data_IF_832483304538
#
_entry.id   IF_832483304538
#
_cell.length_a   1.000
_cell.length_b   1.000
_cell.length_c   1.000
_cell.angle_alpha   90.00
_cell.angle_beta   90.00
_cell.angle_gamma   90.00
#
_symmetry.space_group_name_H-M   'P 1'
#
loop_
_entity.id
_entity.type
_entity.pdbx_description
1 polymer ?
#
# COMPACT_ATOMS: atom_id res chain seq x y z
N UNK A 1 -56.84 4.05 21.15
CA UNK A 1 -55.62 3.19 21.48
C UNK A 1 -54.15 3.98 21.45
N UNK A 2 -53.42 4.00 20.45
CA UNK A 2 -52.16 4.70 20.37
C UNK A 2 -52.18 6.08 21.72
N UNK A 3 -53.07 6.85 21.72
CA UNK A 3 -53.16 7.78 22.73
C UNK A 3 -53.01 7.17 23.80
N UNK A 4 -53.82 6.52 23.98
CA UNK A 4 -54.29 5.78 25.46
C UNK A 4 -53.49 5.15 26.12
N UNK A 5 -52.59 4.19 25.18
CA UNK A 5 -51.17 3.24 25.46
C UNK A 5 -50.30 4.88 26.16
N UNK A 6 -49.96 5.85 25.53
CA UNK A 6 -49.12 6.81 25.80
C UNK A 6 -50.23 7.79 27.01
N UNK A 7 -50.80 7.36 27.27
CA UNK A 7 -51.61 7.99 28.21
C UNK A 7 -52.04 9.69 28.41
N UNK A 8 -51.99 9.92 27.11
CA UNK A 8 -52.43 10.99 26.24
C UNK A 8 -54.03 10.83 26.19
N UNK A 9 -54.86 10.33 26.58
CA UNK A 9 -56.12 10.41 25.54
C UNK A 9 -57.16 11.38 27.10
N UNK A 10 -58.04 11.65 26.40
CA UNK A 10 -58.99 12.62 27.34
C UNK A 10 -58.78 13.66 28.04
N UNK A 11 -59.55 14.57 28.25
CA UNK A 11 -59.77 15.97 28.50
C UNK A 11 -58.52 16.87 29.86
N UNK A 12 -57.48 17.53 29.17
CA UNK A 12 -56.78 17.47 30.44
C UNK A 12 -55.31 17.06 29.69
N UNK A 13 -55.00 16.39 29.31
CA UNK A 13 -53.79 15.45 28.66
C UNK A 13 -52.98 16.33 27.14
N UNK A 14 -53.77 17.40 26.67
CA UNK A 14 -52.95 17.92 25.65
C UNK A 14 -51.05 18.25 26.37
N UNK A 15 -51.02 18.60 27.31
CA UNK A 15 -49.65 19.71 27.09
C UNK A 15 -48.64 18.45 27.39
N UNK A 16 -48.84 17.00 28.25
CA UNK A 16 -48.46 15.91 28.17
C UNK A 16 -48.41 15.49 26.43
N UNK A 17 -49.44 15.20 25.64
CA UNK A 17 -49.23 15.26 24.46
C UNK A 17 -48.41 16.08 23.64
N UNK A 18 -47.93 17.33 24.03
CA UNK A 18 -47.60 18.15 22.76
C UNK A 18 -46.14 18.01 23.52
N UNK A 19 -45.58 18.34 24.47
CA UNK A 19 -44.38 17.54 25.46
C UNK A 19 -43.99 16.43 24.27
N UNK A 20 -44.57 14.87 24.48
CA UNK A 20 -43.77 14.09 23.77
C UNK A 20 -43.63 14.40 22.50
N UNK A 21 -44.74 15.09 21.20
CA UNK A 21 -44.14 15.36 20.12
C UNK A 21 -42.89 16.13 19.95
N UNK A 22 -42.39 17.27 20.90
CA UNK A 22 -41.61 18.42 20.85
C UNK A 22 -40.41 17.31 20.93
N UNK A 23 -40.40 16.43 22.19
CA UNK A 23 -39.45 15.97 22.73
C UNK A 23 -39.03 14.45 21.49
N UNK A 24 -39.85 14.05 20.37
CA UNK A 24 -39.39 13.07 19.75
C UNK A 24 -38.61 14.06 18.49
N UNK A 25 -39.41 14.74 18.14
CA UNK A 25 -39.01 16.18 16.97
C UNK A 25 -37.43 16.63 17.39
N UNK A 26 -37.07 17.19 18.79
CA UNK A 26 -36.13 17.44 19.23
C UNK A 26 -34.96 15.82 18.91
N UNK A 27 -35.54 14.88 20.09
CA UNK A 27 -34.68 13.69 19.90
C UNK A 27 -34.54 13.16 17.99
N UNK A 28 -35.11 13.35 17.25
CA UNK A 28 -35.08 13.28 16.42
C UNK A 28 -34.03 14.29 15.31
N UNK A 29 -33.90 15.39 15.29
CA UNK A 29 -33.04 16.87 15.32
C UNK A 29 -31.73 16.15 15.53
N UNK A 30 -31.46 15.96 16.59
CA UNK A 30 -30.28 15.53 17.67
C UNK A 30 -29.73 13.64 17.22
N UNK A 31 -30.18 13.37 17.16
CA UNK A 31 -30.07 11.76 16.48
C UNK A 31 -29.45 12.03 14.60
N UNK A 32 -30.19 13.09 14.73
CA UNK A 32 -30.02 13.33 12.69
C UNK A 32 -28.66 13.82 12.88
N UNK A 33 -28.38 14.93 13.61
CA UNK A 33 -27.12 16.12 13.71
C UNK A 33 -26.02 14.93 14.28
N UNK A 34 -26.00 14.30 15.19
CA UNK A 34 -25.26 13.27 15.55
C UNK A 34 -24.93 12.02 14.96
N UNK A 35 -25.56 11.75 13.89
CA UNK A 35 -24.98 10.74 12.72
C UNK A 35 -24.97 11.71 11.34
N UNK A 36 -25.18 13.42 11.29
CA UNK A 36 -24.44 13.69 10.54
C UNK A 36 -22.52 13.89 10.81
N UNK A 37 -22.67 14.52 11.64
CA UNK A 37 -21.18 14.86 12.78
C UNK A 37 -20.21 13.77 12.91
N UNK A 38 -21.25 12.40 13.67
CA UNK A 38 -20.29 11.44 12.93
C UNK A 38 -20.19 10.49 11.90
N UNK A 39 -20.71 10.83 10.62
CA UNK A 39 -20.50 10.35 9.56
C UNK A 39 -21.11 9.22 9.02
N UNK A 40 -22.07 8.54 10.24
CA UNK A 40 -23.11 7.78 9.94
C UNK A 40 -24.26 7.77 8.63
N UNK A 41 -24.57 9.09 8.59
CA UNK A 41 -25.46 9.80 7.81
C UNK A 41 -25.23 9.42 6.52
N UNK A 42 -23.85 10.17 5.90
CA UNK A 42 -23.19 10.07 4.70
C UNK A 42 -22.85 8.24 5.07
N UNK A 43 -22.37 7.65 5.27
CA UNK A 43 -22.62 6.25 5.22
C UNK A 43 -23.98 5.69 5.38
N UNK A 44 -24.61 5.75 5.65
CA UNK A 44 -26.24 5.19 5.50
C UNK A 44 -26.45 5.56 3.99
N UNK A 45 -26.48 6.81 3.30
CA UNK A 45 -26.58 7.41 2.16
C UNK A 45 -25.56 6.53 1.08
N UNK A 46 -24.61 6.54 1.31
CA UNK A 46 -23.19 5.50 0.33
C UNK A 46 -23.94 4.14 0.50
N UNK A 47 -24.68 3.69 1.34
CA UNK A 47 -24.94 2.59 1.75
C UNK A 47 -26.44 1.51 1.03
N UNK A 48 -27.33 3.06 1.34
CA UNK A 48 -28.38 2.29 1.22
C UNK A 48 -29.28 3.39 -0.02
N UNK A 49 -27.87 4.87 -0.39
CA UNK A 49 -28.96 5.31 -1.42
C UNK A 49 -29.15 4.79 -2.70
N UNK A 50 -29.71 5.10 -3.65
CA UNK A 50 -30.00 4.33 -5.04
C UNK A 50 -29.11 4.93 -5.48
N UNK A 51 -27.89 4.55 -5.32
CA UNK A 51 -26.83 4.65 -6.24
C UNK A 51 -27.06 3.02 -7.50
N UNK A 52 -26.91 3.67 -8.45
CA UNK A 52 -26.91 1.98 -9.63
C UNK A 52 -25.79 1.18 -8.99
N UNK A 53 -26.40 -0.53 -8.26
CA UNK A 53 -25.30 -0.76 -8.47
C UNK A 53 -24.25 -1.01 -9.13
N UNK A 54 -23.07 -1.13 -8.76
CA UNK A 54 -21.83 -1.08 -9.47
C UNK A 54 -21.62 -2.39 -9.61
N UNK A 55 -21.28 -3.53 -11.06
CA UNK A 55 -21.46 -4.65 -11.25
C UNK A 55 -20.16 -5.29 -11.18
N UNK A 56 -19.78 -5.21 -9.37
CA UNK A 56 -18.47 -5.94 -9.04
C UNK A 56 -17.90 -7.38 -9.69
N UNK A 57 -16.62 -7.25 -9.78
CA UNK A 57 -16.36 -9.19 -9.73
C UNK A 57 -17.08 -9.88 -8.75
N UNK A 58 -17.06 -11.13 -8.94
CA UNK A 58 -18.37 -12.06 -7.87
C UNK A 58 -16.90 -13.27 -7.74
N UNK A 59 -17.11 -13.46 -6.52
CA UNK A 59 -16.25 -15.25 -6.86
C UNK A 59 -16.44 -16.28 -7.76
N UNK A 60 -17.98 -16.46 -8.40
CA UNK A 60 -18.59 -16.87 -9.18
C UNK A 60 -17.91 -16.63 -10.59
N UNK A 61 -17.59 -15.75 -10.46
CA UNK A 61 -16.74 -15.42 -12.02
C UNK A 61 -14.94 -15.78 -12.22
N UNK A 62 -14.69 -16.27 -11.00
CA UNK A 62 -12.95 -16.40 -11.13
C UNK A 62 -13.49 -17.97 -11.50
N UNK A 63 -13.67 -17.87 -12.65
CA UNK A 63 -13.57 -19.57 -13.72
C UNK A 63 -12.78 -19.27 -14.65
N UNK A 64 -12.18 -20.64 -15.00
CA UNK A 64 -11.56 -20.75 -16.02
C UNK A 64 -11.38 -19.60 -17.73
N UNK A 65 -13.01 -19.78 -18.03
CA UNK A 65 -12.98 -18.40 -19.23
C UNK A 65 -12.70 -17.13 -18.70
N UNK A 66 -12.82 -16.61 -17.64
CA UNK A 66 -12.02 -15.30 -17.46
C UNK A 66 -10.84 -15.01 -16.76
N UNK A 67 -10.51 -16.00 -16.60
CA UNK A 67 -8.73 -16.38 -16.04
C UNK A 67 -8.20 -16.53 -17.24
N UNK A 68 -8.34 -16.95 -18.01
CA UNK A 68 -7.77 -17.44 -19.52
C UNK A 68 -7.87 -16.02 -20.04
N UNK A 69 -9.16 -15.33 -20.43
CA UNK A 69 -9.07 -13.68 -21.00
C UNK A 69 -7.93 -13.13 -20.03
N UNK A 70 -7.80 -13.20 -18.80
CA UNK A 70 -6.94 -12.68 -18.00
C UNK A 70 -5.35 -12.57 -18.45
N UNK A 71 -5.41 -13.66 -18.90
CA UNK A 71 -3.60 -14.00 -19.47
C UNK A 71 -2.98 -13.32 -20.62
N UNK A 72 -3.52 -12.49 -20.99
CA UNK A 72 -3.53 -11.49 -22.19
C UNK A 72 -2.28 -12.65 -23.28
N UNK A 73 -2.97 -13.54 -23.49
CA UNK A 73 -1.72 -14.18 -24.59
C UNK A 73 -0.63 -14.81 -23.84
N UNK A 74 -0.23 -15.02 -22.71
CA UNK A 74 1.07 -15.32 -22.23
C UNK A 74 1.34 -16.90 -22.28
N UNK A 75 0.25 -17.63 -22.76
CA UNK A 75 0.41 -18.81 -23.05
C UNK A 75 -0.20 -19.74 -24.55
N UNK A 76 0.26 -18.30 -25.22
CA UNK A 76 0.52 -18.80 -26.72
C UNK A 76 1.43 -19.91 -27.10
N UNK A 77 0.63 -20.90 -28.26
CA UNK A 77 1.50 -21.79 -28.45
C UNK A 77 1.08 -22.63 -27.51
N UNK A 78 0.62 -22.66 -26.06
CA UNK A 78 0.12 -23.69 -25.54
C UNK A 78 -1.16 -23.91 -25.09
N UNK A 79 -1.48 -25.41 -25.35
CA UNK A 79 -2.91 -26.03 -24.89
C UNK A 79 -3.47 -25.84 -23.05
N UNK A 80 -4.21 -24.98 -22.95
CA UNK A 80 -4.64 -24.59 -21.49
C UNK A 80 -5.86 -26.00 -20.98
N UNK A 81 -5.19 -27.02 -20.29
CA UNK A 81 -6.14 -28.10 -20.07
C UNK A 81 -7.17 -27.61 -18.87
N UNK A 82 -6.80 -27.25 -18.06
CA UNK A 82 -7.58 -27.26 -16.58
C UNK A 82 -6.88 -25.82 -15.78
N UNK A 83 -7.54 -24.71 -14.78
CA UNK A 83 -7.01 -24.06 -14.43
C UNK A 83 -8.35 -24.14 -12.87
N UNK A 84 -7.35 -24.87 -11.69
CA UNK A 84 -7.66 -24.92 -10.39
C UNK A 84 -7.33 -24.15 -9.58
N UNK A 85 -8.69 -23.06 -9.25
CA UNK A 85 -8.46 -22.36 -8.21
C UNK A 85 -8.38 -23.16 -6.63
N UNK A 86 -7.07 -23.24 -5.99
CA UNK A 86 -7.07 -23.29 -4.74
C UNK A 86 -8.11 -23.13 -3.55
N UNK A 87 -8.33 -24.09 -3.09
CA UNK A 87 -9.03 -23.58 -1.86
C UNK A 87 -8.59 -22.71 -0.87
N UNK A 88 -9.02 -21.28 -0.82
CA UNK A 88 -8.81 -20.52 0.11
C UNK A 88 -8.55 -21.00 1.27
N UNK A 89 -7.08 -21.65 1.64
CA UNK A 89 -6.38 -21.09 2.79
C UNK A 89 -5.66 -19.63 2.65
N UNK A 90 -6.24 -19.40 3.96
CA UNK A 90 -5.39 -17.74 4.22
C UNK A 90 -4.51 -17.43 4.16
N UNK A 91 -4.14 -17.16 2.84
CA UNK A 91 -3.18 -16.32 2.55
C UNK A 91 -3.07 -14.64 3.26
N UNK A 92 -2.04 -14.52 4.03
CA UNK A 92 -2.30 -13.04 4.49
C UNK A 92 -2.03 -12.12 3.54
N UNK A 93 -3.47 -11.42 3.41
CA UNK A 93 -3.95 -10.15 2.49
C UNK A 93 -2.75 -9.66 2.83
N UNK A 94 -1.81 -8.69 2.09
CA UNK A 94 -0.98 -7.05 1.65
C UNK A 94 -2.10 -6.68 3.22
N UNK A 95 -1.56 -5.33 3.24
CA UNK A 95 -2.10 -4.51 4.38
C UNK A 95 -3.06 -3.44 3.96
N UNK A 96 -3.37 -3.16 2.81
CA UNK A 96 -3.91 -2.86 1.97
C UNK A 96 -5.39 -3.61 1.74
N UNK A 97 -5.25 -4.33 1.60
CA UNK A 97 -6.43 -5.44 1.38
C UNK A 97 -7.08 -5.88 2.87
N UNK A 98 -6.58 -5.95 3.55
CA UNK A 98 -6.92 -6.33 5.20
C UNK A 98 -7.51 -5.12 5.58
N UNK A 99 -7.34 -3.86 5.33
CA UNK A 99 -7.71 -2.39 5.90
C UNK A 99 -8.90 -2.74 4.83
N UNK A 100 -8.93 -2.69 3.64
CA UNK A 100 -10.36 -2.13 2.64
C UNK A 100 -11.50 -3.32 2.92
N UNK A 101 -11.19 -4.50 3.12
CA UNK A 101 -11.78 -5.76 3.63
C UNK A 101 -12.80 -5.61 4.15
N UNK A 102 -12.84 -4.39 5.04
CA UNK A 102 -13.86 -3.52 6.60
C UNK A 102 -14.71 -3.14 6.20
N UNK A 103 -14.10 -2.32 5.11
CA UNK A 103 -15.66 -1.10 4.47
C UNK A 103 -15.80 -1.46 2.93
N UNK A 104 -15.21 -2.54 2.05
CA UNK A 104 -15.50 -3.01 1.01
C UNK A 104 -16.10 -4.37 1.09
N UNK A 105 -17.24 -4.72 -0.17
CA UNK A 105 -17.38 -5.92 -0.44
C UNK A 105 -16.76 -6.54 -1.46
N UNK A 106 -16.13 -6.43 -2.18
CA UNK A 106 -15.72 -6.46 -3.92
C UNK A 106 -15.08 -7.61 -3.41
N UNK A 107 -14.57 -8.27 -4.43
CA UNK A 107 -13.17 -9.09 -4.22
C UNK A 107 -12.26 -9.02 -4.52
N UNK A 108 -11.70 -8.21 -3.03
CA UNK A 108 -9.93 -8.38 -3.08
C UNK A 108 -9.45 -8.88 -2.61
N UNK A 109 -8.13 -9.27 -3.01
CA UNK A 109 -6.79 -9.96 -2.46
C UNK A 109 -6.61 -10.80 -2.95
N UNK A 110 -6.23 -12.16 -2.52
CA UNK A 110 -5.24 -12.67 -3.32
C UNK A 110 -5.73 -14.25 -3.72
N UNK A 111 -5.82 -14.63 -4.91
CA UNK A 111 -6.56 -15.91 -5.25
C UNK A 111 -5.37 -16.85 -5.58
N UNK A 112 -4.50 -17.78 -5.24
CA UNK A 112 -4.22 -18.87 -5.89
C UNK A 112 -4.80 -19.54 -6.69
N UNK A 113 -3.83 -19.94 -7.87
CA UNK A 113 -4.61 -21.16 -8.62
C UNK A 113 -3.29 -21.57 -9.12
N UNK A 114 -3.47 -22.93 -9.53
CA UNK A 114 -2.97 -23.64 -10.45
C UNK A 114 -3.19 -23.89 -12.09
N UNK A 115 -2.33 -23.65 -13.45
CA UNK A 115 -2.50 -23.97 -14.82
C UNK A 115 -2.14 -24.80 -14.49
N UNK A 116 -2.57 -25.97 -15.64
CA UNK A 116 -1.97 -27.09 -16.25
C UNK A 116 -2.01 -27.24 -18.15
N UNK A 117 -1.21 -27.26 -18.55
CA UNK A 117 -1.09 -26.56 -20.00
C UNK A 117 -0.11 -27.72 -20.35
N UNK A 118 -0.15 -28.10 -21.82
CA UNK A 118 0.78 -28.50 -22.67
C UNK A 118 1.28 -27.37 -23.49
N UNK A 119 2.75 -27.94 -23.03
CA UNK A 119 3.54 -26.80 -24.03
C UNK A 119 4.24 -27.58 -25.60
N UNK A 120 3.12 -26.83 -26.85
CA UNK A 120 3.70 -27.64 -27.78
C UNK A 120 4.90 -27.61 -28.27
N UNK A 121 6.03 -26.85 -27.64
CA UNK A 121 7.16 -26.71 -28.42
C UNK A 121 8.00 -27.77 -27.83
N UNK A 122 7.73 -28.00 -26.27
CA UNK A 122 8.30 -28.94 -25.98
C UNK A 122 8.05 -30.08 -25.55
N UNK A 123 6.79 -30.65 -26.18
CA UNK A 123 6.20 -31.90 -26.39
C UNK A 123 5.65 -32.39 -24.45
N UNK A 124 5.32 -31.17 -24.22
CA UNK A 124 5.29 -31.49 -22.60
C UNK A 124 4.14 -31.19 -21.66
N UNK A 125 3.78 -31.78 -20.53
CA UNK A 125 2.82 -31.01 -19.96
C UNK A 125 3.68 -30.48 -18.65
N UNK A 126 3.09 -29.38 -18.32
CA UNK A 126 3.29 -28.79 -16.91
C UNK A 126 2.43 -28.32 -16.37
N UNK A 127 2.42 -28.21 -14.64
CA UNK A 127 1.62 -27.50 -13.71
C UNK A 127 2.62 -25.79 -13.38
N UNK A 128 1.49 -25.15 -13.69
CA UNK A 128 1.98 -23.58 -12.61
C UNK A 128 1.71 -22.90 -11.88
N UNK A 129 1.71 -22.86 -10.49
CA UNK A 129 1.13 -22.39 -9.64
C UNK A 129 1.09 -21.21 -9.57
N UNK A 130 0.11 -20.06 -9.54
CA UNK A 130 -0.11 -18.88 -10.11
C UNK A 130 -0.65 -18.01 -9.14
N UNK A 131 -1.05 -16.62 -8.84
CA UNK A 131 -1.42 -15.88 -8.22
C UNK A 131 -2.12 -14.62 -8.81
N UNK A 132 -3.44 -14.55 -8.18
CA UNK A 132 -4.49 -13.33 -8.88
C UNK A 132 -4.48 -12.35 -7.69
N UNK A 133 -3.92 -11.25 -8.12
CA UNK A 133 -3.57 -10.11 -7.23
C UNK A 133 -5.15 -9.08 -7.68
N UNK A 134 -6.43 -9.42 -6.71
CA UNK A 134 -7.60 -8.04 -6.86
C UNK A 134 -6.95 -6.97 -5.89
N UNK A 135 -6.82 -5.74 -6.48
CA UNK A 135 -6.57 -4.62 -6.14
C UNK A 135 -7.76 -3.78 -5.69
N UNK A 136 -8.08 -3.05 -4.37
CA UNK A 136 -8.97 -2.17 -3.66
C UNK A 136 -8.32 -0.73 -4.85
N UNK A 137 -10.06 0.27 -4.70
CA UNK A 137 -9.10 1.54 -5.22
C UNK A 137 -8.78 2.85 -4.30
N UNK A 138 -8.29 2.87 -4.74
CA UNK A 138 -7.66 4.07 -3.56
C UNK A 138 -8.05 4.76 -2.30
N UNK A 139 -9.54 5.13 -3.28
CA UNK A 139 -10.41 5.76 -2.67
C UNK A 139 -11.50 4.61 -1.42
N UNK A 140 -11.25 3.29 -1.45
CA UNK A 140 -11.14 2.40 -0.79
C UNK A 140 -10.42 2.19 0.41
N UNK A 141 -9.34 2.22 -0.25
CA UNK A 141 -8.23 2.46 0.71
C UNK A 141 -8.69 3.47 1.57
N UNK A 142 -8.90 5.04 1.27
CA UNK A 142 -8.80 5.62 2.14
C UNK A 142 -10.31 5.50 3.15
N UNK A 143 -11.07 4.90 2.63
CA UNK A 143 -12.40 4.61 3.30
C UNK A 143 -11.61 4.05 4.68
N UNK A 144 -10.59 2.73 4.42
CA UNK A 144 -10.68 1.79 5.34
C UNK A 144 -9.87 2.94 6.39
N UNK A 145 -8.47 3.32 6.30
CA UNK A 145 -7.73 4.37 6.90
C UNK A 145 -8.53 5.43 7.62
N UNK A 146 -9.50 6.01 7.09
CA UNK A 146 -10.97 7.00 7.84
C UNK A 146 -10.90 5.99 8.49
N UNK A 147 -11.64 5.06 8.55
CA UNK A 147 -12.65 3.98 9.39
C UNK A 147 -11.92 4.00 10.66
N UNK A 148 -10.36 3.57 10.33
CA UNK A 148 -9.49 2.45 11.56
C UNK A 148 -9.28 3.86 12.33
N UNK A 149 -8.52 5.11 11.42
CA UNK A 149 -8.59 6.49 12.30
C UNK A 149 -9.68 7.34 13.14
N UNK A 150 -10.93 6.42 12.57
CA UNK A 150 -11.97 6.98 13.89
C UNK A 150 -12.05 7.08 14.95
N UNK A 151 -11.74 5.24 14.80
CA UNK A 151 -11.77 4.50 16.18
C UNK A 151 -10.66 5.19 17.22
N UNK A 152 -9.55 5.67 16.76
CA UNK A 152 -8.50 6.17 17.64
C UNK A 152 -8.85 7.92 18.09
N UNK A 153 -8.66 8.46 16.65
CA UNK A 153 -8.97 10.25 17.28
C UNK A 153 -9.75 10.42 15.98
N UNK A 154 -10.76 11.37 15.83
CA UNK A 154 -12.07 11.98 14.58
C UNK A 154 -10.91 12.94 14.01
N UNK A 155 -10.05 13.65 14.56
CA UNK A 155 -9.63 14.55 14.27
C UNK A 155 -8.19 13.89 13.33
N UNK A 156 -7.62 13.16 13.96
CA UNK A 156 -6.63 11.99 12.68
C UNK A 156 -6.99 11.47 10.70
N UNK A 157 -8.70 11.13 11.77
CA UNK A 157 -9.89 10.94 10.35
C UNK A 157 -9.65 12.37 9.50
N UNK A 158 -10.22 13.12 9.81
CA UNK A 158 -10.30 14.66 9.23
C UNK A 158 -8.99 14.60 8.42
N UNK A 159 -8.00 15.17 8.77
CA UNK A 159 -6.54 15.18 8.63
C UNK A 159 -6.18 14.36 6.89
N UNK A 160 -6.63 12.63 7.42
CA UNK A 160 -6.22 12.01 6.67
C UNK A 160 -7.26 11.98 5.33
N UNK A 161 -8.34 12.19 5.57
CA UNK A 161 -9.30 12.84 4.31
C UNK A 161 -9.03 13.81 3.59
N UNK A 162 -8.44 15.23 4.61
CA UNK A 162 -8.16 16.85 3.96
C UNK A 162 -6.63 16.16 3.19
N UNK A 163 -5.51 15.45 3.76
CA UNK A 163 -4.60 15.45 2.92
C UNK A 163 -4.27 14.30 2.10
N UNK A 164 -5.17 13.63 1.43
CA UNK A 164 -5.28 11.87 0.74
C UNK A 164 -4.72 12.16 -0.14
N UNK A 165 -4.81 12.81 -0.98
CA UNK A 165 -4.25 13.70 -2.92
C UNK A 165 -2.12 13.04 -2.32
N UNK A 166 -1.86 13.87 -1.20
CA UNK A 166 -0.26 13.37 -0.86
C UNK A 166 -0.27 12.34 -0.14
N UNK A 167 -0.67 11.33 -0.05
CA UNK A 167 -0.67 10.16 0.38
C UNK A 167 -0.06 9.23 -0.78
N UNK A 168 1.01 8.04 -0.28
CA UNK A 168 1.25 7.10 -1.49
C UNK A 168 0.52 6.64 -1.40
N UNK A 169 -1.01 5.84 -1.45
CA UNK A 169 -2.22 5.51 -1.30
C UNK A 169 -2.60 5.89 -2.65
N UNK A 170 -2.31 7.04 -2.84
CA UNK A 170 -3.29 7.53 -4.22
C UNK A 170 -2.64 6.68 -5.32
N UNK A 171 -4.14 6.37 -6.14
CA UNK A 171 -3.17 5.30 -7.30
C UNK A 171 -3.00 4.05 -7.09
N UNK A 172 -2.97 3.69 -6.03
CA UNK A 172 -2.33 1.92 -5.23
C UNK A 172 -2.72 1.02 -6.45
N UNK A 173 -3.99 1.01 -6.70
CA UNK A 173 -4.74 -0.25 -7.62
C UNK A 173 -4.18 -0.19 -9.00
N UNK A 174 -3.15 0.93 -9.75
CA UNK A 174 -2.34 0.68 -10.43
C UNK A 174 -1.19 0.57 -10.55
N UNK A 175 -0.16 1.21 -9.65
CA UNK A 175 0.94 1.31 -9.64
C UNK A 175 1.53 -0.01 -9.95
N UNK A 176 0.80 -0.95 -9.11
CA UNK A 176 2.28 -2.24 -8.96
C UNK A 176 2.04 -2.54 -10.70
N UNK A 177 0.79 -2.57 -10.65
CA UNK A 177 0.84 -2.80 -12.75
C UNK A 177 1.78 -2.31 -13.70
N UNK A 178 1.37 -0.88 -13.40
CA UNK A 178 2.10 0.48 -14.76
C UNK A 178 3.70 -0.15 -14.12
N UNK A 179 4.09 -0.58 -13.04
CA UNK A 179 6.02 -0.87 -12.87
C UNK A 179 6.28 -2.48 -13.40
N UNK A 180 5.59 -3.29 -13.07
CA UNK A 180 5.85 -4.54 -13.75
C UNK A 180 6.02 -4.51 -15.22
N UNK A 181 5.21 -3.68 -16.17
CA UNK A 181 5.24 -3.39 -17.64
C UNK A 181 6.54 -2.54 -17.60
N UNK A 182 6.97 -1.40 -16.82
CA UNK A 182 7.82 -0.80 -17.24
C UNK A 182 9.47 -1.92 -16.93
N UNK A 183 9.13 -2.21 -15.61
CA UNK A 183 10.65 -3.28 -15.65
C UNK A 183 10.87 -4.36 -16.86
N UNK A 184 9.47 -4.56 -17.10
CA UNK A 184 9.76 -5.42 -17.95
C UNK A 184 10.11 -5.24 -19.89
N UNK A 185 9.92 -3.55 -19.72
CA UNK A 185 9.81 -3.12 -21.14
C UNK A 185 11.53 -2.79 -20.78
N UNK A 186 12.27 -2.56 -19.58
CA UNK A 186 13.85 -2.54 -19.67
C UNK A 186 14.74 -3.83 -19.37
N UNK A 187 13.71 -4.59 -18.95
CA UNK A 187 14.64 -6.15 -19.29
C UNK A 187 14.65 -6.28 -17.79
N UNK A 188 14.24 -5.50 -16.80
CA UNK A 188 14.95 -5.44 -15.15
C UNK A 188 13.92 -6.72 -14.86
N UNK A 189 14.97 -7.87 -14.25
CA UNK A 189 14.07 -9.46 -14.30
C UNK A 189 14.41 -9.43 -12.40
N UNK A 190 13.64 -8.70 -11.93
CA UNK A 190 13.91 -8.06 -10.15
C UNK A 190 12.88 -8.11 -9.43
N UNK A 191 11.49 -8.75 -10.62
CA UNK A 191 9.92 -9.00 -9.72
C UNK A 191 9.42 -10.48 -10.80
N UNK A 192 8.34 -10.58 -9.68
CA UNK A 192 7.69 -11.87 -10.01
C UNK A 192 7.14 -11.81 -11.31
N UNK A 193 7.54 -13.02 -12.30
CA UNK A 193 6.79 -13.06 -13.46
C UNK A 193 5.59 -12.70 -13.54
N UNK A 194 5.12 -11.51 -14.40
CA UNK A 194 3.68 -11.32 -14.89
C UNK A 194 3.48 -11.92 -16.45
N UNK A 195 2.21 -12.75 -15.99
CA UNK A 195 1.09 -13.61 -16.81
C UNK A 195 0.18 -12.80 -17.46
N UNK A 196 -0.67 -12.05 -16.87
CA UNK A 196 -1.78 -11.11 -17.01
C UNK A 196 -2.40 -10.21 -16.42
N UNK A 197 -3.39 -9.34 -16.95
CA UNK A 197 -3.79 -8.57 -16.16
C UNK A 197 -5.26 -8.18 -16.90
N UNK A 198 -6.43 -7.70 -15.81
CA UNK A 198 -7.61 -7.08 -16.52
C UNK A 198 -8.10 -5.88 -15.67
N UNK A 199 -8.10 -5.17 -16.56
CA UNK A 199 -8.37 -3.95 -15.98
C UNK A 199 -9.93 -3.28 -16.27
N UNK A 200 -10.51 -3.06 -15.68
CA UNK A 200 -12.44 -2.85 -16.52
C UNK A 200 -12.86 -1.39 -15.35
N UNK A 201 -12.53 -0.21 -15.39
CA UNK A 201 -12.82 0.84 -14.97
C UNK A 201 -14.46 0.84 -14.21
N UNK A 202 -15.26 0.64 -15.68
CA UNK A 202 -16.95 0.29 -15.68
C UNK A 202 -17.08 -0.73 -13.88
N UNK A 203 -16.55 -1.56 -13.87
CA UNK A 203 -16.77 -1.99 -12.91
C UNK A 203 -16.05 -2.43 -12.03
N UNK A 204 -15.19 -1.33 -11.61
CA UNK A 204 -13.81 -1.45 -10.71
C UNK A 204 -13.12 -2.14 -10.58
N UNK A 205 -12.58 -2.89 -11.40
CA UNK A 205 -12.20 -4.49 -11.49
C UNK A 205 -10.69 -3.95 -11.62
N UNK A 206 -9.61 -4.24 -10.64
CA UNK A 206 -7.94 -4.25 -11.23
C UNK A 206 -7.69 -5.06 -10.64
N UNK A 207 -6.71 -5.94 -11.57
CA UNK A 207 -6.24 -7.42 -11.28
C UNK A 207 -5.39 -7.40 -12.11
N UNK A 208 -4.24 -8.80 -11.83
CA UNK A 208 -3.14 -8.87 -12.42
C UNK A 208 -3.22 -10.81 -11.84
N UNK A 209 -2.21 -11.34 -12.73
CA UNK A 209 -1.97 -12.52 -12.64
C UNK A 209 -0.22 -12.44 -12.75
N UNK A 210 0.17 -13.14 -11.27
CA UNK A 210 1.74 -12.70 -11.78
C UNK A 210 2.25 -14.64 -10.89
N UNK A 211 3.53 -14.74 -11.49
CA UNK A 211 4.12 -15.95 -10.43
C UNK A 211 3.44 -15.95 -9.18
N UNK A 212 3.30 -17.58 -8.49
CA UNK A 212 3.10 -17.67 -7.42
C UNK A 212 4.73 -18.11 -6.63
N UNK A 213 4.86 -17.05 -5.60
CA UNK A 213 6.44 -16.89 -5.21
C UNK A 213 6.28 -18.60 -3.78
N UNK A 214 6.65 -19.49 -3.84
CA UNK A 214 6.71 -20.60 -2.97
C UNK A 214 7.99 -20.52 -2.56
N UNK A 215 7.71 -21.01 -0.98
CA UNK A 215 8.45 -21.22 -0.22
C UNK A 215 9.89 -22.14 -0.57
N UNK A 216 9.87 -22.91 -0.93
CA UNK A 216 10.71 -24.14 -1.98
C UNK A 216 11.79 -23.53 -2.81
N UNK A 217 11.16 -22.09 -3.21
CA UNK A 217 11.86 -21.83 -4.44
C UNK A 217 12.76 -20.49 -3.92
N UNK A 218 12.71 -20.21 -2.53
CA UNK A 218 13.45 -19.36 -2.01
C UNK A 218 14.36 -19.30 -0.74
N UNK A 219 15.24 -18.63 -1.13
CA UNK A 219 16.53 -18.62 0.21
C UNK A 219 15.94 -17.68 1.42
N UNK A 220 15.30 -16.63 1.07
CA UNK A 220 15.10 -15.57 1.69
C UNK A 220 13.41 -15.00 1.60
N UNK A 221 12.80 -15.19 2.49
CA UNK A 221 11.25 -14.71 1.78
C UNK A 221 10.41 -14.42 3.35
N UNK A 222 9.92 -13.60 3.43
CA UNK A 222 9.18 -12.78 4.76
C UNK A 222 10.24 -12.93 6.28
N UNK A 223 11.53 -12.49 5.92
CA UNK A 223 12.24 -12.49 6.90
C UNK A 223 12.52 -11.19 7.82
N UNK A 224 11.63 -10.46 7.26
CA UNK A 224 11.00 -9.14 8.32
C UNK A 224 11.77 -8.88 9.96
N UNK A 225 11.25 -10.23 10.36
CA UNK A 225 11.89 -10.26 11.58
C UNK A 225 12.43 -11.20 11.88
N UNK A 226 13.96 -11.35 11.16
CA UNK A 226 14.87 -12.35 11.16
C UNK A 226 16.22 -11.69 10.33
N UNK A 227 16.75 -10.54 10.80
CA UNK A 227 17.81 -9.68 10.36
C UNK A 227 18.72 -10.39 10.35
N UNK A 228 19.33 -11.25 11.14
CA UNK A 228 20.14 -12.27 11.35
C UNK A 228 20.71 -13.45 9.79
N UNK A 229 19.27 -13.16 9.29
CA UNK A 229 19.70 -13.91 8.17
C UNK A 229 19.87 -13.67 7.15
N UNK A 230 20.41 -12.45 7.10
CA UNK A 230 20.91 -11.05 6.31
C UNK A 230 22.21 -11.03 6.34
N UNK A 231 23.08 -12.16 5.59
CA UNK A 231 24.30 -12.20 5.61
C UNK A 231 25.05 -10.65 4.50
N UNK A 232 26.34 -10.31 4.83
CA UNK A 232 26.57 -8.82 3.90
C UNK A 232 26.05 -9.33 2.06
N UNK A 233 26.64 -10.52 1.59
CA UNK A 233 26.57 -10.89 -0.09
C UNK A 233 25.06 -10.70 0.13
N UNK A 234 23.79 -11.06 0.61
CA UNK A 234 22.40 -10.85 0.10
C UNK A 234 22.24 -9.59 0.21
N UNK A 235 22.62 -8.55 1.62
CA UNK A 235 22.15 -6.99 0.89
C UNK A 235 22.93 -6.52 0.36
N UNK A 236 24.40 -6.79 -0.12
CA UNK A 236 25.07 -6.23 -1.51
C UNK A 236 24.30 -6.66 -2.51
N UNK A 237 24.02 -7.72 -2.92
CA UNK A 237 23.07 -8.07 -4.34
C UNK A 237 21.85 -7.60 -4.08
N UNK A 238 20.81 -7.23 -3.17
CA UNK A 238 19.67 -6.34 -3.02
C UNK A 238 19.82 -5.07 -3.23
N UNK A 239 20.91 -4.48 -2.52
CA UNK A 239 21.21 -2.72 -2.66
C UNK A 239 21.81 -2.89 -4.43
N UNK A 240 22.99 -3.61 -4.84
CA UNK A 240 22.78 -3.70 -6.29
C UNK A 240 21.53 -3.96 -7.21
N UNK A 241 21.02 -5.02 -7.28
CA UNK A 241 19.84 -4.98 -8.07
C UNK A 241 18.60 -3.42 -7.77
N UNK A 242 18.34 -2.99 -6.94
CA UNK A 242 17.38 -1.80 -6.67
C UNK A 242 18.51 -0.63 -7.17
N UNK A 243 19.22 -0.99 -6.98
CA UNK A 243 20.13 0.21 -7.65
C UNK A 243 19.79 0.31 -9.23
N UNK A 244 20.48 -0.76 -9.61
CA UNK A 244 20.01 -0.74 -11.12
C UNK A 244 18.29 -0.30 -11.91
N UNK A 245 17.47 -0.06 -10.54
CA UNK A 245 16.12 -0.05 -11.39
C UNK A 245 15.81 1.63 -11.12
N UNK A 246 16.92 1.67 -10.22
CA UNK A 246 16.96 3.42 -9.86
C UNK A 246 17.79 4.22 -10.62
N UNK A 247 18.94 3.70 -11.16
CA UNK A 247 19.80 4.63 -12.47
C UNK A 247 19.08 4.00 -13.83
N UNK A 248 18.31 2.96 -13.86
CA UNK A 248 17.41 2.79 -15.24
C UNK A 248 16.42 4.05 -15.19
N UNK A 249 15.64 4.51 -13.90
CA UNK A 249 14.60 5.34 -14.01
C UNK A 249 14.68 6.75 -14.03
N UNK A 250 15.93 7.34 -13.18
CA UNK A 250 16.59 8.58 -13.17
C UNK A 250 16.42 9.19 -14.22
N UNK A 251 16.01 10.41 -14.55
CA UNK A 251 16.25 11.29 -15.49
C UNK A 251 14.91 11.34 -16.46
N UNK A 252 14.43 9.87 -16.10
CA UNK A 252 13.29 10.24 -16.76
C UNK A 252 12.12 10.66 -16.80
N UNK A 253 11.38 11.48 -17.72
CA UNK A 253 10.28 11.83 -17.62
C UNK A 253 9.10 10.99 -17.15
N UNK A 254 9.01 10.35 -16.02
CA UNK A 254 8.14 9.28 -16.28
C UNK A 254 6.88 10.02 -15.86
N UNK A 255 6.71 10.68 -15.23
CA UNK A 255 5.14 10.74 -14.82
C UNK A 255 4.49 11.58 -16.06
N UNK A 256 4.98 12.12 -17.53
CA UNK A 256 4.68 12.01 -18.75
C UNK A 256 3.77 10.85 -18.93
N UNK A 257 4.51 9.47 -18.94
CA UNK A 257 3.90 8.66 -19.50
C UNK A 257 2.99 7.88 -18.49
N UNK A 258 3.32 7.93 -16.97
CA UNK A 258 3.02 7.45 -15.72
C UNK A 258 2.74 8.11 -15.02
N UNK A 259 1.53 9.05 -15.25
CA UNK A 259 0.95 10.36 -14.32
C UNK A 259 0.53 9.78 -12.72
N UNK A 260 0.31 8.00 -12.79
CA UNK A 260 -0.20 7.20 -11.22
C UNK A 260 1.29 7.64 -10.28
N UNK A 261 2.36 7.50 -10.63
CA UNK A 261 3.51 7.66 -9.95
C UNK A 261 3.97 9.16 -10.04
N UNK A 262 3.55 9.78 -8.98
CA UNK A 262 3.39 10.98 -8.36
C UNK A 262 4.95 11.41 -7.73
N UNK A 263 5.74 12.38 -7.39
CA UNK A 263 6.43 12.74 -6.83
C UNK A 263 6.00 12.74 -5.13
N UNK A 264 6.67 12.22 -4.69
CA UNK A 264 5.97 11.82 -2.80
C UNK A 264 6.76 13.31 -1.62
N UNK A 265 5.75 14.47 -1.40
CA UNK A 265 5.67 15.51 -1.05
C UNK A 265 5.21 15.50 0.29
N UNK A 266 6.14 15.05 1.33
CA UNK A 266 5.41 14.29 2.74
C UNK A 266 4.97 15.77 3.58
N UNK A 267 5.82 16.74 3.13
CA UNK A 267 5.46 18.21 3.48
C UNK A 267 4.09 19.07 3.06
N UNK A 268 3.48 18.29 2.48
CA UNK A 268 1.96 18.62 2.14
C UNK A 268 0.77 18.47 3.16
N UNK A 269 1.16 17.12 3.77
CA UNK A 269 0.45 16.67 5.17
C UNK A 269 1.35 17.20 6.41
N UNK A 270 1.82 18.48 6.14
CA UNK A 270 1.96 18.20 8.06
C UNK A 270 1.58 18.40 9.52
N UNK A 271 0.10 18.19 8.65
CA UNK A 271 -0.77 18.19 10.15
C UNK A 271 -1.06 17.06 10.79
N UNK A 272 -0.81 16.07 9.41
CA UNK A 272 -1.38 14.72 9.66
C UNK A 272 -0.22 13.97 10.37
N UNK A 273 0.90 14.03 9.78
CA UNK A 273 2.39 13.55 10.12
C UNK A 273 2.54 14.03 11.82
N UNK A 274 2.68 15.61 11.69
CA UNK A 274 2.27 16.06 13.36
C UNK A 274 1.28 15.28 14.43
N UNK A 275 0.24 15.35 13.46
CA UNK A 275 -0.42 14.06 14.55
C UNK A 275 -0.69 12.90 14.77
N UNK A 276 0.31 12.27 13.82
CA UNK A 276 0.34 10.94 14.26
C UNK A 276 1.19 10.43 14.95
N UNK A 277 2.61 11.20 15.26
CA UNK A 277 3.50 12.03 15.81
C UNK A 277 2.87 11.81 17.39
N UNK A 278 2.33 12.67 17.54
CA UNK A 278 1.84 13.40 18.95
C UNK A 278 1.46 11.69 19.03
N UNK A 279 -0.08 11.33 18.63
CA UNK A 279 -0.48 10.35 18.92
C UNK A 279 0.21 8.85 19.47
N UNK A 280 1.26 8.73 18.30
CA UNK A 280 2.27 7.47 18.63
C UNK A 280 2.89 7.68 20.41
N UNK A 281 3.32 8.75 20.23
CA UNK A 281 4.34 9.23 21.86
C UNK A 281 3.27 9.39 23.21
N UNK A 282 1.68 9.92 22.95
CA UNK A 282 1.00 9.56 23.96
C UNK A 282 0.61 7.99 24.50
N UNK A 283 0.85 7.13 23.41
CA UNK A 283 0.75 6.10 23.35
C UNK A 283 1.67 5.30 24.22
N UNK A 284 2.56 5.43 24.16
CA UNK A 284 4.11 5.30 24.71
C UNK A 284 4.14 5.31 25.99
N UNK A 285 3.26 6.36 26.79
CA UNK A 285 3.33 6.35 28.62
C UNK A 285 4.34 6.88 28.97
N UNK A 286 5.46 7.43 28.46
CA UNK A 286 6.56 7.54 28.73
C UNK A 286 7.32 8.95 28.87
N UNK A 287 7.35 9.51 29.71
CA UNK A 287 7.55 11.17 30.05
C UNK A 287 9.18 11.75 29.52
N UNK A 288 10.07 10.40 29.92
CA UNK A 288 10.92 10.89 29.32
C UNK A 288 11.14 11.46 27.65
N UNK A 289 10.07 11.00 26.81
CA UNK A 289 9.89 11.24 25.43
C UNK A 289 9.58 12.89 24.78
N UNK A 290 9.08 13.66 25.73
CA UNK A 290 9.12 14.99 25.29
C UNK A 290 9.55 15.50 24.23
N UNK A 291 11.02 15.26 24.42
CA UNK A 291 12.24 15.89 23.79
C UNK A 291 12.20 15.34 22.18
N UNK A 292 12.26 14.41 22.20
CA UNK A 292 12.26 13.24 20.93
C UNK A 292 11.28 13.71 20.37
N UNK A 293 10.42 13.56 20.71
CA UNK A 293 8.67 14.03 19.80
C UNK A 293 8.92 15.55 19.79
N UNK A 294 9.45 17.01 20.61
CA UNK A 294 9.74 17.98 19.41
C UNK A 294 10.71 17.63 18.61
N UNK A 295 11.92 17.25 18.63
CA UNK A 295 13.09 16.65 17.53
C UNK A 295 11.85 16.35 16.19
N UNK A 296 11.37 15.66 16.36
CA UNK A 296 10.07 14.63 15.36
C UNK A 296 9.62 16.26 14.93
N UNK A 297 8.71 16.48 15.44
CA UNK A 297 7.54 17.60 15.00
C UNK A 297 8.92 18.48 14.15
N UNK A 298 9.76 19.24 15.01
CA UNK A 298 10.65 20.50 14.04
C UNK A 298 11.19 19.53 12.89
N UNK A 299 11.62 18.42 12.91
CA UNK A 299 11.98 18.08 11.43
C UNK A 299 10.69 17.97 10.78
N UNK A 300 9.33 17.59 10.67
CA UNK A 300 8.44 17.74 9.77
C UNK A 300 7.92 19.10 9.47
N UNK A 301 8.53 20.21 10.03
CA UNK A 301 8.63 21.45 9.51
C UNK A 301 9.84 22.14 8.77
N UNK A 302 10.98 21.56 8.47
CA UNK A 302 12.04 21.44 7.85
C UNK A 302 12.27 20.74 6.93
N UNK A 303 11.10 19.77 6.38
CA UNK A 303 11.47 19.05 5.21
C UNK A 303 11.66 19.03 4.25
N UNK A 304 10.50 20.37 3.52
CA UNK A 304 10.64 20.99 2.27
C UNK A 304 11.80 21.73 2.20
N UNK A 305 12.15 22.32 3.07
CA UNK A 305 13.72 23.60 3.05
C UNK A 305 14.56 22.04 2.54
N UNK A 306 14.76 21.02 3.58
CA UNK A 306 16.13 20.20 2.96
C UNK A 306 16.04 19.56 1.98
N UNK A 307 14.77 18.92 1.58
CA UNK A 307 14.56 18.44 0.17
C UNK A 307 14.86 19.10 -0.64
N UNK A 308 14.62 20.81 -0.74
CA UNK A 308 15.43 21.88 -1.42
C UNK A 308 16.61 22.09 -1.87
N UNK A 309 17.16 21.50 -1.30
CA UNK A 309 19.16 21.41 -0.71
C UNK A 309 19.68 20.29 -1.56
N UNK A 310 18.86 19.42 -1.89
CA UNK A 310 19.49 17.88 -2.35
C UNK A 310 19.42 18.25 -4.03
N UNK A 311 21.16 18.02 -4.40
CA UNK A 311 21.19 17.98 -5.40
C UNK A 311 21.21 16.36 -6.24
N UNK A 312 20.30 15.81 -6.04
CA UNK A 312 20.12 14.20 -6.28
C UNK A 312 18.75 14.06 -6.93
N UNK A 313 18.57 13.08 -8.07
CA UNK A 313 18.10 13.13 -9.04
C UNK A 313 17.00 12.20 -8.42
N UNK A 314 15.60 12.09 -8.76
CA UNK A 314 14.78 11.49 -8.06
C UNK A 314 14.92 10.05 -9.32
N UNK A 315 13.93 9.07 -8.51
CA UNK A 315 13.80 8.08 -9.19
C UNK A 315 12.24 7.46 -8.99
N UNK A 316 12.14 6.18 -9.11
CA UNK A 316 10.78 5.15 -9.07
C UNK A 316 11.64 4.73 -7.93
N UNK A 317 11.09 4.93 -6.23
CA UNK A 317 11.40 3.93 -5.57
C UNK A 317 10.49 3.11 -5.45
N UNK A 318 10.69 1.89 -4.32
CA UNK A 318 9.89 0.88 -4.21
C UNK A 318 8.76 1.50 -3.29
N UNK A 319 8.88 2.26 -1.56
CA UNK A 319 8.42 3.02 -0.94
C UNK A 319 7.34 2.80 -0.08
N UNK A 320 8.20 0.97 0.56
CA UNK A 320 7.92 -0.39 1.10
C UNK A 320 8.96 -1.34 1.26
N UNK A 321 10.19 -0.69 1.07
CA UNK A 321 11.46 -1.46 0.94
C UNK A 321 12.12 -2.24 2.07
N UNK A 322 11.27 -3.10 1.98
CA UNK A 322 11.57 -4.36 3.56
C UNK A 322 11.90 -5.73 3.09
N UNK A 323 12.73 -6.54 4.02
CA UNK A 323 12.84 -7.97 4.21
C UNK A 323 11.33 -8.67 3.76
N UNK A 324 9.77 -8.11 4.19
CA UNK A 324 8.81 -8.68 4.03
C UNK A 324 8.22 -8.31 2.25
N UNK A 325 8.86 -7.54 1.60
CA UNK A 325 8.46 -7.01 -0.17
C UNK A 325 9.98 -7.49 -0.80
N UNK A 326 10.99 -7.97 -0.07
CA UNK A 326 12.13 -8.36 -0.55
C UNK A 326 12.71 -10.02 -0.56
N UNK A 327 12.52 -10.48 -1.58
CA UNK A 327 13.01 -12.22 -1.77
C UNK A 327 14.61 -12.47 -2.34
N UNK A 328 14.99 -13.23 -1.63
CA UNK A 328 16.29 -14.12 -2.51
C UNK A 328 15.83 -15.54 -2.81
N UNK A 329 15.97 -15.52 -4.07
CA UNK A 329 16.00 -17.02 -5.21
C UNK A 329 16.89 -17.81 -4.47
N UNK A 330 16.46 -19.22 -4.74
CA UNK A 330 17.65 -20.34 -4.42
C UNK A 330 18.75 -19.65 -5.40
N UNK A 331 18.81 -19.43 -6.59
CA UNK A 331 19.61 -18.90 -7.58
C UNK A 331 20.32 -18.09 -6.89
N UNK A 332 20.31 -17.05 -6.09
CA UNK A 332 20.79 -15.77 -5.09
C UNK A 332 20.47 -14.72 -6.18
N UNK A 333 19.54 -14.89 -6.85
CA UNK A 333 18.80 -13.42 -7.64
C UNK A 333 18.03 -13.05 -6.50
N UNK A 334 18.02 -11.45 -6.33
CA UNK A 334 16.92 -10.48 -5.87
C UNK A 334 15.42 -10.48 -6.64
N UNK A 335 14.54 -10.23 -5.42
CA UNK A 335 12.98 -10.77 -6.05
C UNK A 335 12.34 -9.48 -5.14
N UNK A 336 11.61 -8.15 -5.96
CA UNK A 336 10.96 -7.49 -5.19
C UNK A 336 9.67 -7.17 -5.73
N UNK A 337 8.93 -7.59 -4.53
CA UNK A 337 7.14 -7.74 -5.23
C UNK A 337 6.33 -6.39 -4.07
N UNK A 338 4.74 -6.37 -4.18
CA UNK A 338 4.15 -5.45 -3.99
C UNK A 338 4.79 -3.76 -3.95
N UNK A 339 4.68 -3.61 -5.15
CA UNK A 339 5.30 -2.11 -5.79
C UNK A 339 3.52 -1.11 -5.44
N UNK A 340 2.90 -1.34 -5.08
CA UNK A 340 1.33 -0.38 -4.86
C UNK A 340 1.89 0.80 -3.94
N UNK A 341 2.72 0.73 -3.20
CA UNK A 341 2.90 2.38 -2.74
C UNK A 341 3.86 2.95 -3.33
N UNK A 342 4.86 2.68 -4.31
CA UNK A 342 6.05 3.12 -5.19
C UNK A 342 5.43 4.93 -5.53
N UNK A 343 6.43 5.59 -5.55
CA UNK A 343 6.69 7.12 -5.91
C UNK A 343 8.02 7.66 -6.56
N UNK A 344 7.78 8.50 -7.06
CA UNK A 344 8.92 9.23 -6.81
C UNK A 344 9.71 10.15 -6.17
N UNK A 345 10.88 9.78 -5.82
CA UNK A 345 12.02 10.42 -4.41
C UNK A 345 13.43 9.74 -4.69
N UNK A 346 14.00 9.95 -3.73
CA UNK A 346 15.78 9.87 -3.92
C UNK A 346 15.71 8.56 -3.50
N UNK A 347 16.57 7.61 -4.49
CA UNK A 347 17.19 6.30 -4.33
C UNK A 347 17.33 5.80 -2.88
N UNK A 348 18.04 6.84 -2.22
CA UNK A 348 17.98 6.48 -0.92
C UNK A 348 16.97 5.66 0.72
N UNK A 349 16.20 6.74 -0.16
CA UNK A 349 14.34 6.14 0.53
C UNK A 349 14.03 4.89 0.70
N UNK A 350 14.76 3.58 -0.14
CA UNK A 350 14.63 1.92 -0.18
C UNK A 350 15.82 1.88 0.40
N UNK A 351 16.86 2.46 0.05
CA UNK A 351 18.22 1.47 1.21
C UNK A 351 18.15 1.99 2.80
N UNK A 352 17.16 3.21 3.19
CA UNK A 352 17.49 3.63 4.66
C UNK A 352 16.35 2.15 4.93
N UNK A 353 14.75 2.33 4.25
CA UNK A 353 13.88 1.41 4.83
C UNK A 353 14.39 -0.13 4.71
N UNK A 354 14.90 -0.85 4.01
CA UNK A 354 15.32 -1.88 4.07
C UNK A 354 16.43 -2.31 5.22
N UNK A 355 17.42 -1.19 5.60
CA UNK A 355 18.81 -1.44 6.18
C UNK A 355 18.12 -1.33 7.52
N UNK A 356 17.00 -0.96 7.81
CA UNK A 356 16.39 -0.42 9.32
C UNK A 356 15.68 -2.07 10.04
N UNK A 357 15.35 -2.93 9.13
CA UNK A 357 15.32 -4.34 8.93
C UNK A 357 16.24 -5.53 8.92
N UNK A 358 16.89 -4.78 7.84
CA UNK A 358 18.12 -6.08 7.42
C UNK A 358 19.41 -6.37 8.20
N UNK A 359 19.44 -5.38 9.10
CA UNK A 359 20.55 -5.27 10.32
C UNK A 359 19.82 -5.72 11.25
N UNK A 360 20.93 -6.43 12.12
CA UNK A 360 20.70 -6.26 13.85
C UNK A 360 21.07 -5.38 14.38
N UNK A 361 19.73 -4.83 15.33
CA UNK A 361 20.02 -4.15 16.37
C UNK A 361 21.56 -3.59 16.87
N UNK A 362 22.55 -4.37 16.81
CA UNK A 362 23.72 -4.20 17.37
C UNK A 362 24.92 -3.94 16.24
N UNK A 363 24.24 -3.50 14.60
CA UNK A 363 25.07 -3.54 14.16
C UNK A 363 26.31 -1.88 14.52
N UNK A 364 27.78 -2.74 13.30
CA UNK A 364 28.92 -1.60 13.36
C UNK A 364 28.53 -0.55 12.89
N UNK A 365 29.06 1.02 13.15
CA UNK A 365 28.78 1.90 12.45
C UNK A 365 29.80 1.67 10.80
N UNK A 366 31.00 0.41 10.70
CA UNK A 366 31.74 -0.20 9.56
C UNK A 366 30.61 -0.57 8.89
N UNK A 367 30.21 -1.41 9.53
CA UNK A 367 29.03 -2.27 8.31
C UNK A 367 28.12 -1.25 7.69
N UNK A 368 26.99 -0.31 8.82
CA UNK A 368 26.72 0.37 7.93
C UNK A 368 26.96 1.31 6.81
N UNK A 369 28.01 1.75 6.88
CA UNK A 369 28.93 2.82 6.26
C UNK A 369 29.38 1.64 4.98
N UNK A 370 29.69 0.58 4.99
CA UNK A 370 30.89 -0.18 4.07
C UNK A 370 29.38 -0.59 3.34
N UNK A 371 27.76 -1.08 3.62
CA UNK A 371 26.73 -0.67 2.65
C UNK A 371 26.52 0.73 1.96
N UNK A 372 26.16 1.76 2.59
CA UNK A 372 26.18 2.67 2.33
C UNK A 372 27.01 3.20 1.31
N UNK A 373 28.59 3.20 1.27
CA UNK A 373 29.43 3.43 0.07
C UNK A 373 29.22 2.67 -0.94
N UNK A 374 29.21 1.33 -0.71
CA UNK A 374 28.06 0.24 -1.81
C UNK A 374 27.34 0.80 -2.68
N UNK A 375 26.44 1.50 -2.27
CA UNK A 375 25.67 1.76 -2.87
C UNK A 375 26.01 3.36 -3.64
N UNK A 376 26.89 4.39 -2.83
CA UNK A 376 27.58 4.78 -3.66
C UNK A 376 28.58 5.39 -4.43
N UNK A 377 28.90 3.57 -4.67
CA UNK A 377 29.79 3.28 -5.61
C UNK A 377 29.31 3.50 -7.23
N UNK A 378 27.89 3.03 -6.96
CA UNK A 378 26.57 3.31 -8.66
C UNK A 378 27.12 4.28 -9.26
N UNK A 379 27.02 5.39 -8.39
CA UNK A 379 26.68 6.92 -8.46
C UNK A 379 27.50 7.63 -8.26
N UNK A 380 28.63 7.41 -7.98
CA UNK A 380 30.32 8.33 -7.76
C UNK A 380 30.78 9.51 -8.90
N UNK A 381 30.32 8.90 -10.16
CA UNK A 381 30.67 9.45 -11.19
C UNK A 381 29.62 10.35 -11.67
N UNK A 382 28.59 10.46 -11.12
CA UNK A 382 27.39 11.48 -11.01
C UNK A 382 27.15 12.80 -10.00
N UNK A 383 27.86 12.52 -8.62
CA UNK A 383 27.57 12.85 -7.70
C UNK A 383 28.48 13.00 -6.71
N UNK A 384 29.20 14.28 -5.98
CA UNK A 384 29.86 14.24 -5.13
C UNK A 384 29.25 13.31 -3.71
N UNK A 385 30.36 12.77 -3.20
CA UNK A 385 29.97 11.60 -1.69
C UNK A 385 29.30 12.82 -1.15
N UNK A 386 29.42 13.96 -0.49
CA UNK A 386 28.87 15.02 -0.08
C UNK A 386 27.38 15.20 0.21
N UNK A 387 27.23 15.58 -1.24
CA UNK A 387 25.76 15.53 -1.48
C UNK A 387 24.94 14.12 -1.85
N UNK A 388 25.55 12.90 -2.01
CA UNK A 388 24.79 11.66 -1.65
C UNK A 388 24.61 11.50 -0.29
N UNK A 389 24.99 12.34 0.78
CA UNK A 389 25.16 11.45 1.78
C UNK A 389 24.09 12.32 2.40
N UNK A 390 23.79 13.70 2.07
CA UNK A 390 22.70 14.98 2.38
C UNK A 390 21.18 13.72 2.12
N UNK A 391 21.32 13.33 1.34
CA UNK A 391 19.66 12.61 0.34
C UNK A 391 20.06 11.03 1.68
N UNK A 392 20.48 10.89 1.79
CA UNK A 392 20.63 9.77 2.82
C UNK A 392 20.27 10.60 4.06
N UNK A 393 20.87 11.05 4.98
CA UNK A 393 19.94 12.08 6.16
C UNK A 393 18.59 12.33 5.94
N UNK A 394 18.01 13.34 4.97
CA UNK A 394 16.94 13.59 4.47
C UNK A 394 16.22 12.06 4.15
N UNK A 395 16.53 11.14 3.54
CA UNK A 395 15.75 9.77 3.38
C UNK A 395 15.39 8.89 4.64
N UNK A 396 16.22 9.23 5.89
CA UNK A 396 16.11 8.88 7.64
C UNK A 396 15.38 9.23 7.54
N UNK A 397 15.48 11.04 7.96
CA UNK A 397 14.05 11.74 8.81
C UNK A 397 13.10 11.50 8.36
N UNK A 398 13.33 11.76 6.37
CA UNK A 398 11.36 11.27 5.91
C UNK A 398 10.98 10.06 6.04
N UNK A 399 11.71 9.02 6.31
CA UNK A 399 11.41 7.97 6.54
C UNK A 399 10.89 7.62 8.03
N UNK A 400 11.59 8.19 9.31
CA UNK A 400 10.87 8.09 10.66
C UNK A 400 9.74 9.29 11.10
N UNK A 401 9.62 10.15 10.01
CA UNK A 401 8.14 11.05 10.35
C UNK A 401 6.84 10.30 9.20
N UNK A 402 7.13 8.93 8.34
CA UNK A 402 6.33 8.86 7.35
C UNK A 402 5.88 7.34 7.35
N UNK A 403 6.52 6.83 8.51
CA UNK A 403 6.70 5.45 9.08
C UNK A 403 6.72 5.44 10.15
#
# INVERSE_FOLDING_TARGET
EALDLMDCYGSGNLSRFACMIAGFAISLEISTYAAIVSGQFAKAHEKLGRNKPIDWLTKSELKQPFIENCLNGSFEGKTIHSILLENIGTLDNGILTNLTSRVSKKLIGFFPFEIDYYDENLGQRHKLPLLIKSKPLDTEVFKGLHFMAAAINPELSDLINEHKEFLEYKNCHVKEISLFNLLKQHSLDFSPKMFGQHNDEKREIHLFIQEMLLEENLLLYNTENQPGRWENNHLEKVIAAIAEIHKTFQNKNIQANHPEITVFCPWNAKALYKKLLTLCFEELQKPAQHKQLNLLLNLVDGLEQEHGLIQVEKTIIHNDFNPRNTAIRNDGSPCFYDWELSVLNFPQRDIVEFLCFALEENFSEEKLFGLLNFHYAFYADSYSRAQWFKAYTFALKEFLITR
#
